data_IF_266474482822
#
_entry.id   IF_266474482822
#
_cell.length_a   1.000
_cell.length_b   1.000
_cell.length_c   1.000
_cell.angle_alpha   90.00
_cell.angle_beta   90.00
_cell.angle_gamma   90.00
#
_symmetry.space_group_name_H-M   'P 1'
#
loop_
_entity.id
_entity.type
_entity.pdbx_description
1 polymer ?
#
# COMPACT_ATOMS: atom_id res chain seq x y z
N UNK A 1 57.87 -46.27 -39.94
CA UNK A 1 56.55 -46.49 -39.97
C UNK A 1 56.07 -44.77 -39.35
N UNK A 2 55.70 -44.26 -40.48
CA UNK A 2 55.05 -42.42 -40.16
C UNK A 2 53.82 -42.61 -39.83
N UNK A 3 53.48 -41.63 -38.92
CA UNK A 3 52.02 -41.24 -39.16
C UNK A 3 52.25 -39.65 -38.26
N UNK A 4 52.80 -38.55 -38.88
CA UNK A 4 52.07 -37.17 -38.42
C UNK A 4 51.01 -37.45 -38.07
N UNK A 5 50.48 -36.49 -36.59
CA UNK A 5 49.02 -35.85 -36.41
C UNK A 5 49.55 -34.17 -36.24
N UNK A 6 49.24 -33.41 -37.31
CA UNK A 6 48.66 -32.11 -36.60
C UNK A 6 47.82 -31.62 -36.49
N UNK A 7 48.32 -30.30 -35.80
CA UNK A 7 46.65 -29.91 -34.85
C UNK A 7 45.48 -29.44 -36.13
N UNK A 8 44.44 -29.12 -35.95
CA UNK A 8 43.55 -28.84 -36.60
C UNK A 8 43.45 -27.34 -36.62
N UNK A 9 43.06 -26.62 -37.68
CA UNK A 9 42.86 -25.17 -37.81
C UNK A 9 41.42 -25.14 -37.62
N UNK A 10 40.80 -24.18 -36.95
CA UNK A 10 39.44 -23.27 -36.91
C UNK A 10 39.34 -22.59 -35.53
N UNK A 11 39.61 -21.20 -35.16
CA UNK A 11 39.20 -20.39 -34.53
C UNK A 11 39.17 -19.18 -35.26
N UNK A 12 37.85 -18.68 -35.32
CA UNK A 12 38.14 -16.86 -36.56
C UNK A 12 38.36 -16.27 -35.03
N UNK A 13 39.22 -15.56 -35.35
CA UNK A 13 39.75 -14.07 -34.45
C UNK A 13 38.79 -12.82 -35.09
N UNK A 14 38.41 -11.80 -34.58
CA UNK A 14 38.29 -10.13 -34.92
C UNK A 14 38.56 -9.46 -33.74
N UNK A 15 38.59 -7.98 -34.28
CA UNK A 15 39.79 -7.85 -34.39
C UNK A 15 40.43 -6.69 -33.68
N UNK A 16 41.99 -6.88 -33.75
CA UNK A 16 42.41 -5.50 -33.24
C UNK A 16 42.23 -3.98 -33.58
N UNK A 17 42.29 -3.35 -32.52
CA UNK A 17 42.24 -1.90 -32.41
C UNK A 17 42.84 -1.09 -33.92
N UNK A 18 42.48 -0.21 -34.60
CA UNK A 18 43.01 0.56 -35.83
C UNK A 18 43.55 1.59 -35.11
N UNK A 19 45.14 1.86 -35.43
CA UNK A 19 46.09 3.20 -34.74
C UNK A 19 44.98 4.09 -35.02
N UNK A 20 45.27 5.47 -34.67
CA UNK A 20 44.68 6.34 -35.07
C UNK A 20 45.69 7.53 -35.96
N UNK A 21 44.88 7.47 -37.27
CA UNK A 21 45.45 8.89 -38.60
C UNK A 21 45.33 10.11 -37.96
N UNK A 22 45.64 10.69 -38.51
CA UNK A 22 46.31 12.73 -37.94
C UNK A 22 45.33 13.36 -39.50
N UNK A 23 44.52 14.15 -38.35
CA UNK A 23 43.34 14.43 -38.94
C UNK A 23 41.86 13.81 -38.70
N UNK A 24 41.13 14.14 -38.10
CA UNK A 24 40.94 15.40 -36.88
C UNK A 24 39.15 15.52 -36.24
N UNK A 25 39.27 15.76 -35.14
CA UNK A 25 38.20 16.93 -35.05
C UNK A 25 37.77 17.14 -33.14
N UNK A 26 37.87 18.64 -32.85
CA UNK A 26 38.69 19.43 -31.70
C UNK A 26 37.53 20.16 -31.08
N UNK A 27 37.26 18.77 -30.33
CA UNK A 27 35.89 19.59 -28.83
C UNK A 27 36.29 18.57 -27.54
N UNK A 28 38.33 19.18 -27.36
CA UNK A 28 38.73 18.84 -26.31
C UNK A 28 38.94 20.51 -26.30
N UNK A 29 37.99 21.08 -24.88
CA UNK A 29 37.88 22.63 -24.72
C UNK A 29 37.22 22.85 -23.33
N UNK A 30 37.77 22.49 -22.31
CA UNK A 30 37.59 22.84 -20.73
C UNK A 30 37.47 21.98 -19.82
N UNK A 31 38.69 21.72 -18.95
CA UNK A 31 38.81 21.51 -17.77
C UNK A 31 38.18 19.75 -17.31
N UNK A 32 39.19 18.56 -17.30
CA UNK A 32 38.98 17.49 -16.72
C UNK A 32 40.60 16.69 -16.33
N UNK A 33 41.38 18.10 -16.29
CA UNK A 33 42.71 17.57 -16.26
C UNK A 33 43.30 17.02 -14.50
N UNK A 34 42.52 17.80 -13.64
CA UNK A 34 42.76 17.72 -11.98
C UNK A 34 42.34 16.69 -10.92
N UNK A 35 41.15 15.96 -11.32
CA UNK A 35 40.30 15.60 -10.70
C UNK A 35 40.28 13.79 -10.85
N UNK A 36 41.14 13.17 -11.34
CA UNK A 36 41.16 11.90 -12.14
C UNK A 36 42.00 11.06 -11.14
N UNK A 37 42.37 11.42 -10.37
CA UNK A 37 43.64 10.34 -9.46
C UNK A 37 43.18 9.72 -8.37
N UNK A 38 42.66 10.02 -7.12
CA UNK A 38 42.42 9.51 -6.13
C UNK A 38 41.00 9.80 -5.72
N UNK A 39 40.02 10.26 -6.08
CA UNK A 39 38.75 10.19 -5.62
C UNK A 39 37.61 9.77 -6.63
N UNK A 40 37.85 9.08 -7.95
CA UNK A 40 37.08 8.82 -9.06
C UNK A 40 36.25 7.12 -8.57
N UNK A 41 37.36 6.15 -7.67
CA UNK A 41 36.93 4.88 -7.38
C UNK A 41 36.21 4.76 -6.62
N UNK A 42 36.60 5.72 -5.49
CA UNK A 42 35.60 5.65 -4.31
C UNK A 42 34.33 6.52 -4.37
N UNK A 43 34.51 7.61 -4.97
CA UNK A 43 32.93 8.23 -5.50
C UNK A 43 32.21 7.53 -6.14
N UNK A 44 32.18 7.14 -7.25
CA UNK A 44 31.52 6.03 -7.51
C UNK A 44 31.42 5.14 -7.13
N UNK A 45 31.60 4.58 -5.69
CA UNK A 45 31.25 3.20 -4.83
C UNK A 45 30.03 3.85 -4.09
N UNK A 46 30.68 5.22 -3.45
CA UNK A 46 29.83 5.99 -2.50
C UNK A 46 28.33 6.80 -2.95
N UNK A 47 28.62 7.01 -4.09
CA UNK A 47 27.33 7.70 -5.23
C UNK A 47 26.14 6.19 -5.59
N UNK A 48 27.29 5.68 -6.42
CA UNK A 48 26.55 3.99 -6.67
C UNK A 48 25.61 3.68 -5.32
N UNK A 49 26.53 2.90 -4.27
CA UNK A 49 26.41 2.18 -3.19
C UNK A 49 24.98 3.77 -2.80
N UNK A 50 25.32 4.17 -2.55
CA UNK A 50 24.17 5.16 -1.60
C UNK A 50 22.54 5.57 -2.67
N UNK A 51 22.79 5.41 -4.29
CA UNK A 51 21.44 5.76 -5.38
C UNK A 51 20.94 3.81 -5.05
N UNK A 52 21.99 3.16 -4.89
CA UNK A 52 21.34 1.64 -4.48
C UNK A 52 20.68 1.60 -3.34
N UNK A 53 21.37 1.80 -1.91
CA UNK A 53 20.47 1.71 -0.93
C UNK A 53 19.20 2.85 -0.61
N UNK A 54 19.24 3.72 -1.13
CA UNK A 54 18.25 4.51 -1.20
C UNK A 54 16.96 4.24 -2.12
N UNK A 55 17.18 3.80 -3.38
CA UNK A 55 16.40 3.18 -3.72
C UNK A 55 15.98 1.89 -4.04
N UNK A 56 17.03 1.13 -3.38
CA UNK A 56 16.09 -0.50 -2.63
C UNK A 56 15.18 0.04 -1.38
N UNK A 57 15.69 0.99 -0.63
CA UNK A 57 15.21 1.47 0.86
C UNK A 57 13.58 1.62 0.24
N UNK A 58 14.14 2.54 -0.84
CA UNK A 58 12.90 3.86 -1.36
C UNK A 58 11.44 2.58 -2.19
N UNK A 59 12.10 1.66 -2.88
CA UNK A 59 11.13 0.79 -3.02
C UNK A 59 10.50 -0.22 -2.41
N UNK A 60 11.26 -0.29 -1.33
CA UNK A 60 10.88 -1.27 -0.46
C UNK A 60 9.51 -0.80 0.41
N UNK A 61 9.99 0.42 0.42
CA UNK A 61 8.52 1.34 1.19
C UNK A 61 7.11 2.25 0.76
N UNK A 62 7.81 2.74 -0.62
CA UNK A 62 6.87 3.07 -1.40
C UNK A 62 6.69 1.90 -2.79
N UNK A 63 5.92 1.09 -2.96
CA UNK A 63 5.52 0.18 -3.98
C UNK A 63 4.74 1.53 -5.46
N UNK A 64 5.09 0.69 -6.34
CA UNK A 64 4.78 1.35 -7.60
C UNK A 64 2.98 1.85 -7.44
N UNK A 65 2.58 3.16 -7.31
CA UNK A 65 0.96 3.93 -6.94
C UNK A 65 0.56 3.18 -8.10
N UNK A 66 0.88 3.02 -9.31
CA UNK A 66 -0.23 1.95 -10.72
C UNK A 66 -0.26 0.83 -10.31
N UNK A 67 0.05 0.17 -9.36
CA UNK A 67 -0.28 -1.30 -8.51
C UNK A 67 -1.46 -1.27 -7.96
N UNK A 68 -1.80 0.30 -7.22
CA UNK A 68 -3.34 -0.18 -5.80
C UNK A 68 -4.52 0.41 -7.15
N UNK A 69 -4.31 0.59 -8.46
CA UNK A 69 -4.81 1.29 -8.99
C UNK A 69 -5.50 0.19 -10.44
N UNK A 70 -4.54 -0.77 -10.34
CA UNK A 70 -5.45 -1.33 -11.32
C UNK A 70 -6.19 -2.27 -10.90
N UNK A 71 -7.43 -1.77 -11.40
CA UNK A 71 -8.96 -2.27 -10.64
C UNK A 71 -10.02 -2.29 -11.96
N UNK A 72 -10.72 -3.39 -12.14
CA UNK A 72 -12.08 -3.27 -13.05
C UNK A 72 -13.24 -3.64 -11.86
N UNK A 73 -14.59 -3.45 -12.23
CA UNK A 73 -15.86 -3.15 -11.87
C UNK A 73 -16.80 -4.25 -11.09
N UNK A 74 -16.02 -5.29 -11.62
CA UNK A 74 -16.20 -7.00 -11.36
C UNK A 74 -15.35 -7.20 -9.69
N UNK A 75 -13.82 -6.55 -9.59
CA UNK A 75 -13.54 -6.93 -8.72
C UNK A 75 -14.03 -5.50 -7.55
N UNK A 76 -14.01 -4.72 -8.11
CA UNK A 76 -14.82 -3.27 -7.18
C UNK A 76 -16.15 -4.38 -6.09
N UNK A 77 -16.59 -4.09 -7.17
CA UNK A 77 -18.18 -5.03 -6.55
C UNK A 77 -17.76 -6.28 -5.49
N UNK A 78 -16.91 -7.07 -6.19
CA UNK A 78 -16.61 -8.30 -5.62
C UNK A 78 -15.54 -7.55 -3.97
N UNK A 79 -14.49 -6.89 -4.22
CA UNK A 79 -14.09 -6.40 -2.85
C UNK A 79 -15.09 -5.55 -1.57
N UNK A 80 -16.08 -5.14 -2.35
CA UNK A 80 -16.97 -4.39 -1.40
C UNK A 80 -17.78 -5.47 -0.76
N UNK A 81 -18.27 -6.42 -1.71
CA UNK A 81 -18.54 -7.81 -0.78
C UNK A 81 -17.45 -8.28 0.69
N UNK A 82 -16.33 -8.37 0.32
CA UNK A 82 -15.21 -8.46 1.17
C UNK A 82 -15.51 -7.58 2.55
N UNK A 83 -14.85 -5.89 2.05
CA UNK A 83 -15.20 -5.42 3.30
C UNK A 83 -16.48 -5.35 4.17
N UNK A 84 -17.70 -5.03 3.22
CA UNK A 84 -18.97 -4.93 3.94
C UNK A 84 -19.19 -6.07 4.64
N UNK A 85 -19.19 -7.35 4.39
CA UNK A 85 -19.74 -8.60 4.86
C UNK A 85 -18.61 -9.36 4.84
N UNK A 86 -17.37 -9.55 5.55
CA UNK A 86 -15.94 -9.80 5.82
C UNK A 86 -16.40 -11.52 6.35
N UNK A 87 -17.78 -11.92 6.61
CA UNK A 87 -18.06 -13.69 7.50
C UNK A 87 -18.32 -14.16 6.17
N UNK A 88 -18.96 -13.63 4.89
CA UNK A 88 -19.47 -14.10 4.09
C UNK A 88 -17.77 -14.61 2.81
N UNK A 89 -17.60 -14.21 3.12
CA UNK A 89 -16.01 -14.23 2.24
C UNK A 89 -15.13 -15.38 2.68
N UNK A 90 -15.48 -16.65 2.12
CA UNK A 90 -15.26 -17.88 2.27
C UNK A 90 -13.88 -18.65 1.69
N UNK A 91 -13.71 -17.62 0.41
CA UNK A 91 -11.90 -17.79 0.31
C UNK A 91 -10.81 -17.65 1.48
N UNK A 92 -9.67 -17.79 0.69
CA UNK A 92 -8.63 -17.45 1.32
C UNK A 92 -8.19 -16.24 1.50
N UNK A 93 -7.54 -15.54 2.44
CA UNK A 93 -7.62 -14.53 2.74
C UNK A 93 -5.81 -14.31 2.21
N UNK A 94 -5.07 -14.84 1.90
CA UNK A 94 -3.59 -14.84 1.50
C UNK A 94 -3.38 -14.14 0.36
N UNK A 95 -2.49 -13.14 0.24
CA UNK A 95 -1.85 -12.26 -1.31
C UNK A 95 -1.55 -13.45 -1.72
N UNK A 96 -2.05 -13.62 -3.51
CA UNK A 96 -1.21 -14.46 -3.96
C UNK A 96 0.16 -14.00 -4.75
N UNK A 97 1.32 -14.93 -4.25
CA UNK A 97 2.50 -14.12 -4.93
C UNK A 97 2.78 -15.07 -6.02
N UNK A 98 3.36 -14.81 -6.94
CA UNK A 98 4.29 -15.27 -8.06
C UNK A 98 5.84 -15.21 -7.83
N UNK A 99 6.61 -16.14 -8.07
CA UNK A 99 8.12 -16.05 -8.19
C UNK A 99 8.42 -15.59 -9.49
N UNK A 100 8.54 -13.87 -9.43
CA UNK A 100 9.25 -13.40 -10.95
C UNK A 100 10.78 -13.04 -10.60
N UNK A 101 11.71 -14.16 -11.32
CA UNK A 101 13.25 -13.89 -11.13
C UNK A 101 13.73 -13.96 -9.74
N UNK A 102 13.20 -14.92 -8.65
CA UNK A 102 14.05 -15.25 -7.37
C UNK A 102 13.14 -14.36 -6.75
N UNK A 103 12.26 -13.14 -6.94
CA UNK A 103 11.70 -12.49 -5.85
C UNK A 103 10.11 -13.00 -5.92
N UNK A 104 9.66 -13.12 -4.29
CA UNK A 104 8.29 -13.20 -4.45
C UNK A 104 7.10 -11.62 -4.74
N UNK A 105 6.95 -11.86 -5.77
CA UNK A 105 5.81 -10.33 -6.34
C UNK A 105 4.47 -10.57 -6.10
N UNK A 106 3.72 -9.73 -5.64
CA UNK A 106 2.03 -9.84 -5.40
C UNK A 106 1.70 -9.60 -6.99
N UNK A 107 0.51 -10.49 -6.61
CA UNK A 107 -0.68 -10.02 -8.04
C UNK A 107 -1.59 -8.83 -7.95
N UNK A 108 -1.40 -7.76 -8.47
CA UNK A 108 -2.44 -6.48 -8.88
C UNK A 108 -3.94 -7.08 -8.26
N UNK A 109 -4.56 -6.14 -7.69
CA UNK A 109 -6.08 -6.10 -7.24
C UNK A 109 -6.95 -7.16 -8.11
N UNK A 110 -6.98 -5.99 -9.47
CA UNK A 110 -7.76 -6.84 -11.12
C UNK A 110 -7.36 -8.60 -10.51
N UNK A 111 -6.54 -9.44 -10.32
CA UNK A 111 -5.88 -10.54 -10.18
C UNK A 111 -6.13 -11.17 -9.04
N UNK A 112 -6.21 -10.49 -7.85
CA UNK A 112 -6.20 -10.78 -6.57
C UNK A 112 -6.93 -10.21 -5.59
N UNK A 113 -8.00 -11.03 -5.15
CA UNK A 113 -9.03 -10.06 -4.43
C UNK A 113 -8.56 -9.25 -3.11
N UNK A 114 -7.73 -10.43 -2.44
CA UNK A 114 -6.64 -9.97 -1.12
C UNK A 114 -5.79 -8.59 -1.47
N UNK A 115 -5.74 -8.72 -2.46
CA UNK A 115 -4.81 -7.51 -2.46
C UNK A 115 -5.11 -6.38 -2.06
N UNK A 116 -4.50 -5.12 -1.64
CA UNK A 116 -4.60 -3.77 -1.37
C UNK A 116 -4.71 -2.85 -2.73
N UNK A 117 -6.33 -2.67 -2.70
CA UNK A 117 -6.10 -1.39 -3.59
C UNK A 117 -6.27 0.12 -3.20
N UNK A 118 -5.87 1.22 -3.80
CA UNK A 118 -5.97 2.58 -2.97
C UNK A 118 -7.27 2.93 -3.74
N UNK A 119 -8.15 2.52 -4.76
CA UNK A 119 -9.43 3.26 -5.51
C UNK A 119 -10.51 2.75 -4.25
N UNK A 120 -10.72 2.41 -3.88
CA UNK A 120 -12.22 2.15 -2.96
C UNK A 120 -11.97 2.73 -2.01
N UNK A 121 -10.89 2.85 -0.85
CA UNK A 121 -10.42 3.56 0.17
C UNK A 121 -10.64 5.43 -0.40
N UNK A 122 -10.19 5.45 -1.49
CA UNK A 122 -10.09 6.94 -1.72
C UNK A 122 -11.52 7.10 -2.60
N UNK A 123 -12.13 6.52 -3.53
CA UNK A 123 -13.49 6.75 -3.95
C UNK A 123 -14.61 6.20 -2.26
N UNK A 124 -14.36 5.99 -1.29
CA UNK A 124 -15.54 5.73 -0.32
C UNK A 124 -15.30 6.84 0.16
N UNK A 125 -13.59 7.82 0.79
CA UNK A 125 -13.42 8.55 1.65
C UNK A 125 -14.10 10.01 0.57
N UNK A 126 -14.17 10.12 -0.84
CA UNK A 126 -14.76 11.02 -1.58
C UNK A 126 -16.54 11.09 -0.90
N UNK A 127 -17.12 9.93 -0.76
CA UNK A 127 -18.37 9.73 -1.28
C UNK A 127 -19.15 10.06 0.31
N UNK A 128 -17.97 9.36 1.82
CA UNK A 128 -17.81 10.26 3.02
C UNK A 128 -18.24 11.70 3.32
N UNK A 129 -17.22 12.07 2.17
CA UNK A 129 -17.50 13.56 2.19
C UNK A 129 -18.68 14.16 1.84
N UNK A 130 -19.67 13.64 0.95
CA UNK A 130 -20.26 13.89 -0.20
C UNK A 130 -21.77 13.83 0.61
N UNK A 131 -21.61 12.39 1.46
CA UNK A 131 -22.82 12.30 2.62
C UNK A 131 -23.15 13.25 3.16
N UNK A 132 -21.97 13.59 4.04
CA UNK A 132 -21.81 13.94 5.11
C UNK A 132 -22.40 15.97 4.48
N UNK A 133 -21.69 15.82 3.45
CA UNK A 133 -22.13 17.96 3.00
C UNK A 133 -23.99 17.27 2.84
N UNK A 134 -24.36 16.59 2.15
CA UNK A 134 -25.75 16.04 2.28
C UNK A 134 -26.64 16.16 3.22
N UNK A 135 -25.82 15.19 4.45
CA UNK A 135 -26.71 15.14 5.28
C UNK A 135 -26.61 16.62 5.93
N UNK A 136 -25.62 17.30 6.10
CA UNK A 136 -25.82 18.78 6.46
C UNK A 136 -26.97 19.90 5.92
N UNK A 137 -27.10 19.68 4.44
CA UNK A 137 -27.81 20.15 3.62
C UNK A 137 -29.12 19.91 4.07
N UNK A 138 -29.83 18.49 4.40
CA UNK A 138 -30.76 17.72 4.67
C UNK A 138 -30.94 18.62 6.48
N UNK A 139 -30.21 18.71 7.41
CA UNK A 139 -30.55 19.25 8.41
C UNK A 139 -30.49 21.09 8.55
N UNK A 140 -30.35 21.58 7.33
CA UNK A 140 -30.41 23.19 7.27
C UNK A 140 -28.70 23.62 8.10
N UNK A 141 -27.74 22.79 8.50
CA UNK A 141 -26.82 23.57 9.11
C UNK A 141 -25.69 23.05 7.97
N UNK A 142 -25.67 23.01 6.28
CA UNK A 142 -24.96 23.23 5.59
C UNK A 142 -24.27 24.59 5.89
N UNK A 143 -22.84 24.60 5.73
CA UNK A 143 -21.97 25.73 5.59
C UNK A 143 -20.31 25.06 5.15
N UNK A 144 -19.98 26.30 4.19
CA UNK A 144 -18.61 25.42 3.52
C UNK A 144 -17.27 24.93 4.84
N UNK A 145 -17.45 25.72 5.96
CA UNK A 145 -16.67 25.30 6.55
C UNK A 145 -16.80 24.03 7.77
N UNK A 146 -18.14 24.05 8.02
CA UNK A 146 -18.82 22.46 8.36
C UNK A 146 -18.37 21.43 7.73
N UNK A 147 -18.37 21.83 6.27
CA UNK A 147 -17.94 20.58 5.77
C UNK A 147 -16.22 20.47 5.52
N UNK A 148 -15.65 21.21 5.60
CA UNK A 148 -14.09 21.61 5.80
C UNK A 148 -13.49 20.74 6.91
N UNK A 149 -14.50 21.00 8.10
CA UNK A 149 -14.34 20.39 9.64
C UNK A 149 -14.48 18.76 9.48
N UNK A 150 -15.28 18.36 8.62
CA UNK A 150 -15.69 17.06 8.14
C UNK A 150 -14.26 16.08 7.10
N UNK A 151 -14.41 17.07 6.43
CA UNK A 151 -13.08 16.23 5.59
C UNK A 151 -11.78 16.53 6.56
N UNK A 152 -11.38 17.19 7.21
CA UNK A 152 -10.10 17.28 7.88
C UNK A 152 -10.18 16.11 9.47
N UNK A 153 -11.43 16.00 9.71
CA UNK A 153 -12.02 14.95 10.53
C UNK A 153 -11.45 13.52 9.95
N UNK A 154 -12.04 13.55 8.66
CA UNK A 154 -11.93 12.14 8.22
C UNK A 154 -10.76 11.64 7.39
N UNK A 155 -10.08 13.01 7.23
CA UNK A 155 -8.32 12.98 7.17
C UNK A 155 -7.51 12.15 8.52
N UNK A 156 -7.84 13.19 9.51
CA UNK A 156 -7.32 12.75 10.69
C UNK A 156 -7.76 11.25 11.20
N UNK A 157 -8.98 11.00 10.91
CA UNK A 157 -9.35 9.77 11.28
C UNK A 157 -8.51 8.36 10.60
N UNK A 158 -8.48 8.85 8.91
CA UNK A 158 -8.03 7.50 8.21
C UNK A 158 -6.67 7.73 8.60
N UNK A 159 -5.80 8.86 8.99
CA UNK A 159 -4.54 8.72 9.49
C UNK A 159 -4.45 7.90 10.77
N UNK A 160 -4.83 8.87 11.95
CA UNK A 160 -5.19 7.45 13.46
C UNK A 160 -5.17 5.91 13.16
N UNK A 161 -6.16 5.72 11.91
CA UNK A 161 -5.82 4.14 11.35
C UNK A 161 -4.76 3.78 10.99
N UNK A 162 -4.24 4.53 9.78
CA UNK A 162 -2.89 3.88 9.41
C UNK A 162 -2.03 3.67 10.53
N UNK A 163 -1.64 4.85 11.65
CA UNK A 163 -0.77 4.89 12.82
C UNK A 163 -0.95 3.70 13.43
N UNK A 164 -2.45 3.10 13.82
CA UNK A 164 -2.73 2.01 14.49
C UNK A 164 -2.45 1.13 14.20
N UNK A 165 -2.69 0.65 12.90
CA UNK A 165 -2.31 -0.41 11.84
C UNK A 165 -0.83 -0.78 11.88
N UNK A 166 0.27 0.55 11.76
CA UNK A 166 1.41 0.53 11.61
C UNK A 166 1.64 0.06 13.09
N UNK A 167 1.63 0.52 13.90
CA UNK A 167 2.16 0.29 15.60
C UNK A 167 1.46 -1.43 15.93
N UNK A 168 0.52 -1.62 15.42
CA UNK A 168 -0.05 -3.55 15.73
C UNK A 168 1.27 -4.06 14.96
N UNK A 169 1.64 -3.86 13.46
CA UNK A 169 2.11 -4.63 12.67
C UNK A 169 3.52 -4.57 13.56
N UNK A 170 4.47 -3.54 13.60
CA UNK A 170 5.81 -3.36 14.77
C UNK A 170 5.53 -4.31 15.97
N UNK A 171 4.71 -4.29 16.19
CA UNK A 171 4.58 -4.86 17.79
C UNK A 171 4.46 -6.23 17.64
N UNK A 172 4.21 -6.84 16.13
CA UNK A 172 3.88 -7.98 15.82
C UNK A 172 5.40 -8.90 15.68
N UNK A 173 5.85 -7.77 15.15
CA UNK A 173 7.17 -8.22 14.58
C UNK A 173 7.39 -8.15 13.39
N UNK A 174 6.22 -7.88 12.31
CA UNK A 174 6.30 -7.73 11.00
C UNK A 174 6.24 -6.29 10.59
N UNK A 175 7.49 -5.65 10.58
CA UNK A 175 7.36 -4.58 10.47
C UNK A 175 7.88 -4.10 8.34
N UNK A 176 7.27 -5.44 7.39
CA UNK A 176 7.96 -5.36 6.22
C UNK A 176 6.70 -4.72 5.24
N UNK A 177 5.65 -4.54 5.98
CA UNK A 177 4.66 -4.05 4.75
C UNK A 177 4.37 -2.70 4.37
N UNK A 178 4.16 -2.51 3.14
CA UNK A 178 4.55 -1.50 2.63
C UNK A 178 3.35 -0.08 2.84
N UNK A 179 4.12 0.97 2.74
CA UNK A 179 3.16 1.74 3.37
C UNK A 179 1.69 2.30 3.21
N UNK A 180 1.82 2.27 1.45
CA UNK A 180 0.51 1.99 0.69
C UNK A 180 -0.53 0.65 1.07
N UNK A 181 0.03 -0.45 1.37
CA UNK A 181 -1.02 -1.56 1.54
C UNK A 181 -1.95 -0.92 3.37
N UNK A 182 -1.08 -0.39 4.21
CA UNK A 182 -1.30 0.04 5.11
C UNK A 182 -2.53 1.04 4.95
N UNK A 183 -1.94 1.99 4.51
CA UNK A 183 -3.51 3.30 4.21
C UNK A 183 -4.56 2.71 3.26
N UNK A 184 -4.09 1.36 2.19
CA UNK A 184 -5.71 0.95 1.66
C UNK A 184 -6.39 0.61 3.17
N UNK A 185 -5.71 -0.51 4.01
CA UNK A 185 -6.32 -1.34 4.79
C UNK A 185 -7.29 -0.66 5.57
N UNK A 186 -6.40 0.92 6.01
CA UNK A 186 -6.75 1.81 7.10
C UNK A 186 -8.28 2.35 6.09
N UNK A 187 -8.51 2.64 4.72
CA UNK A 187 -8.88 3.36 4.34
C UNK A 187 -10.28 2.65 3.91
N UNK A 188 -10.69 1.28 3.57
CA UNK A 188 -11.82 0.36 4.03
C UNK A 188 -12.57 0.36 4.22
N UNK A 189 -12.74 0.96 5.63
CA UNK A 189 -13.57 1.52 7.01
C UNK A 189 -14.65 2.69 6.29
N UNK A 190 -14.36 3.46 5.70
CA UNK A 190 -15.17 4.50 4.91
C UNK A 190 -16.64 3.99 4.22
N UNK A 191 -15.92 2.68 3.54
CA UNK A 191 -17.20 2.00 2.64
C UNK A 191 -18.23 1.76 3.85
N UNK A 192 -17.86 0.73 4.90
CA UNK A 192 -19.39 0.81 5.69
C UNK A 192 -19.81 2.37 6.29
N UNK A 193 -18.74 3.04 6.30
CA UNK A 193 -19.53 4.70 6.69
C UNK A 193 -20.17 5.29 6.06
N UNK A 194 -19.51 5.03 4.70
CA UNK A 194 -21.01 5.45 3.57
C UNK A 194 -22.29 4.72 3.39
N UNK A 195 -22.13 3.33 3.53
CA UNK A 195 -23.05 2.40 3.71
C UNK A 195 -24.09 2.99 4.94
N UNK A 196 -23.49 3.38 5.98
CA UNK A 196 -24.28 3.78 7.17
C UNK A 196 -24.67 5.13 7.24
N UNK A 197 -24.22 6.14 6.37
CA UNK A 197 -24.52 7.26 6.34
C UNK A 197 -25.74 7.59 5.40
N UNK A 198 -25.63 7.16 3.79
CA UNK A 198 -26.47 6.75 3.25
C UNK A 198 -27.71 5.75 3.80
N UNK A 199 -27.99 4.79 4.61
CA UNK A 199 -29.29 4.54 5.27
C UNK A 199 -29.29 5.32 6.10
N UNK A 200 -28.93 6.38 7.30
CA UNK A 200 -29.24 7.08 8.23
C UNK A 200 -29.69 8.17 7.14
N UNK A 201 -29.72 8.47 6.06
CA UNK A 201 -30.43 9.90 5.17
C UNK A 201 -31.71 9.10 4.60
N UNK A 202 -31.84 7.73 4.64
CA UNK A 202 -33.18 7.63 4.06
C UNK A 202 -33.94 7.10 5.33
N UNK A 203 -33.15 6.48 6.78
CA UNK A 203 -34.37 6.08 7.88
C UNK A 203 -33.11 6.37 9.00
N UNK A 204 -33.67 7.39 9.61
CA UNK A 204 -32.99 7.98 10.58
C UNK A 204 -32.48 6.75 11.44
N UNK A 205 -33.29 6.20 12.38
CA UNK A 205 -33.24 5.16 13.45
C UNK A 205 -31.99 3.97 12.78
N UNK A 206 -31.96 4.13 11.17
CA UNK A 206 -31.38 2.71 10.84
C UNK A 206 -29.16 2.95 11.20
N UNK A 207 -29.36 3.81 11.86
CA UNK A 207 -27.88 4.78 12.20
C UNK A 207 -27.60 4.17 13.32
N UNK A 208 -28.48 3.53 13.98
CA UNK A 208 -28.14 2.82 15.59
C UNK A 208 -27.91 1.06 15.54
N UNK A 209 -28.35 0.89 14.13
CA UNK A 209 -28.19 -0.41 13.74
C UNK A 209 -26.93 -0.76 12.65
N UNK A 210 -26.98 -0.04 11.91
CA UNK A 210 -25.77 0.09 11.36
C UNK A 210 -24.28 0.32 11.51
N UNK A 211 -24.15 1.64 12.41
CA UNK A 211 -23.17 1.63 12.85
C UNK A 211 -22.14 0.52 13.53
N UNK A 212 -23.30 -0.18 14.88
CA UNK A 212 -22.06 -1.50 15.23
C UNK A 212 -22.09 -2.40 14.26
N UNK A 213 -22.98 -2.51 13.60
CA UNK A 213 -22.30 -3.44 12.25
C UNK A 213 -21.13 -3.15 11.62
N UNK A 214 -21.15 -2.12 11.45
CA UNK A 214 -19.90 -1.33 10.57
C UNK A 214 -18.52 -1.67 11.38
N UNK A 215 -18.38 -1.04 12.27
CA UNK A 215 -17.72 -1.50 13.16
C UNK A 215 -17.15 -3.04 13.36
N UNK A 216 -18.42 -3.64 13.43
CA UNK A 216 -17.99 -5.13 13.59
C UNK A 216 -17.08 -6.10 12.86
N UNK A 217 -17.81 -5.50 11.16
CA UNK A 217 -17.43 -5.74 10.19
C UNK A 217 -15.68 -4.99 9.47
N UNK A 218 -15.42 -4.04 10.13
CA UNK A 218 -14.49 -3.13 9.69
C UNK A 218 -13.42 -4.05 10.85
N UNK A 219 -13.79 -4.33 11.81
CA UNK A 219 -13.21 -5.00 12.71
C UNK A 219 -12.66 -6.76 12.53
N UNK A 220 -13.62 -7.54 11.69
CA UNK A 220 -13.23 -8.58 11.90
C UNK A 220 -12.21 -8.54 10.26
N UNK A 221 -12.55 -7.86 9.25
CA UNK A 221 -12.10 -7.93 7.89
C UNK A 221 -10.13 -7.65 8.46
N UNK A 222 -9.65 -6.39 8.98
CA UNK A 222 -8.97 -5.94 9.56
C UNK A 222 -8.06 -7.17 10.48
N UNK A 223 -8.99 -7.88 11.18
CA UNK A 223 -8.30 -9.10 12.43
C UNK A 223 -7.97 -10.29 11.14
N UNK A 224 -8.99 -10.23 10.47
CA UNK A 224 -8.64 -11.55 9.11
C UNK A 224 -7.62 -11.14 8.34
N UNK A 225 -7.57 -10.18 7.87
CA UNK A 225 -6.41 -9.58 6.96
C UNK A 225 -4.92 -9.41 7.59
N UNK A 226 -4.83 -8.66 9.16
CA UNK A 226 -3.86 -8.79 9.49
C UNK A 226 -2.91 -9.90 9.96
N UNK A 227 -3.73 -11.15 10.66
CA UNK A 227 -3.81 -12.35 11.16
C UNK A 227 -3.07 -13.38 9.88
N UNK A 228 -3.51 -13.07 8.72
CA UNK A 228 -2.74 -13.94 7.69
C UNK A 228 -1.39 -13.20 6.93
N UNK A 229 -1.64 -11.86 6.98
CA UNK A 229 -0.23 -11.46 6.73
C UNK A 229 0.76 -11.69 7.61
N UNK A 230 0.54 -11.69 8.89
CA UNK A 230 1.75 -12.59 9.66
C UNK A 230 1.95 -13.70 9.60
N UNK A 231 0.93 -14.59 9.63
CA UNK A 231 1.49 -16.08 9.60
C UNK A 231 2.01 -16.23 8.27
N UNK A 232 2.11 -15.58 7.12
CA UNK A 232 3.12 -15.75 6.11
C UNK A 232 4.13 -15.07 6.16
N UNK A 233 4.50 -14.49 7.32
CA UNK A 233 6.16 -14.01 7.42
C UNK A 233 6.94 -14.95 9.10
N UNK A 234 6.39 -15.32 9.85
CA UNK A 234 6.71 -15.33 11.50
C UNK A 234 5.97 -16.91 11.65
N UNK A 235 6.72 -18.04 11.54
CA UNK A 235 6.19 -19.30 12.30
C UNK A 235 6.56 -19.43 13.25
N UNK A 236 7.21 -18.41 14.48
CA UNK A 236 7.58 -19.24 15.77
C UNK A 236 7.68 -18.15 16.81
N UNK A 237 6.82 -17.37 16.94
CA UNK A 237 6.33 -16.29 18.56
C UNK A 237 5.06 -16.73 18.91
N UNK A 238 5.24 -16.16 20.48
CA UNK A 238 4.16 -16.19 21.50
C UNK A 238 2.48 -16.29 21.15
N UNK A 239 2.14 -17.09 20.54
CA UNK A 239 0.84 -17.00 20.04
C UNK A 239 -0.46 -16.16 20.59
N UNK A 240 -0.44 -15.90 21.98
CA UNK A 240 -0.88 -15.01 23.53
C UNK A 240 -1.21 -14.28 22.72
N UNK A 241 -0.39 -13.14 23.02
CA UNK A 241 -0.15 -11.63 22.60
C UNK A 241 -0.58 -11.55 21.49
N UNK A 242 -0.08 -11.96 20.46
CA UNK A 242 -1.21 -11.71 19.10
C UNK A 242 -2.28 -12.08 19.05
N UNK A 243 -3.01 -12.81 19.81
CA UNK A 243 -4.74 -12.68 19.68
C UNK A 243 -4.80 -11.52 20.46
N UNK A 244 -4.53 -11.43 21.67
CA UNK A 244 -5.43 -9.50 22.40
C UNK A 244 -4.71 -8.45 21.54
N UNK A 245 -3.61 -8.06 20.80
CA UNK A 245 -3.39 -6.93 19.84
C UNK A 245 -4.49 -7.17 19.18
N UNK A 246 -4.68 -8.39 18.27
CA UNK A 246 -5.76 -8.43 16.96
C UNK A 246 -7.57 -8.26 17.59
N UNK A 247 -7.64 -8.48 19.03
CA UNK A 247 -8.36 -8.31 19.70
C UNK A 247 -9.07 -6.61 19.83
N UNK A 248 -7.90 -6.06 20.52
CA UNK A 248 -7.69 -4.71 20.29
C UNK A 248 -7.64 -4.26 19.29
N UNK A 249 -7.20 -4.23 18.64
CA UNK A 249 -7.32 -3.33 16.95
C UNK A 249 -8.76 -3.85 16.16
N UNK A 250 -9.46 -4.91 17.00
CA UNK A 250 -11.15 -4.66 16.46
C UNK A 250 -11.81 -4.07 17.04
N UNK A 251 -11.27 -3.78 18.60
CA UNK A 251 -12.15 -3.18 19.42
C UNK A 251 -12.24 -1.58 19.13
N UNK A 252 -11.19 -1.22 19.02
CA UNK A 252 -10.68 0.26 19.02
C UNK A 252 -11.37 0.63 17.17
N UNK A 253 -11.97 -0.03 16.66
CA UNK A 253 -12.60 0.71 15.56
C UNK A 253 -14.46 0.94 16.14
N UNK A 254 -14.14 0.79 17.15
CA UNK A 254 -15.68 1.12 18.23
C UNK A 254 -15.76 2.94 17.90
N UNK A 255 -14.99 2.83 18.64
CA UNK A 255 -14.59 4.27 18.99
C UNK A 255 -14.37 5.37 18.40
N UNK A 256 -13.17 4.64 17.40
CA UNK A 256 -13.30 5.60 15.98
C UNK A 256 -14.29 5.74 15.15
N UNK A 257 -15.17 4.58 14.67
CA UNK A 257 -15.96 4.64 13.34
C UNK A 257 -17.07 5.36 14.17
N UNK A 258 -17.42 5.24 15.33
CA UNK A 258 -18.35 5.89 15.64
C UNK A 258 -18.27 7.71 16.13
N UNK A 259 -16.96 8.20 15.93
CA UNK A 259 -16.31 9.25 16.00
C UNK A 259 -16.41 9.86 14.92
N UNK A 260 -15.95 8.84 13.71
CA UNK A 260 -16.02 9.38 12.23
C UNK A 260 -17.53 9.37 11.66
N UNK A 261 -18.35 8.81 12.33
CA UNK A 261 -19.68 8.82 11.85
C UNK A 261 -20.49 9.67 12.50
N UNK A 262 -20.30 10.58 13.38
CA UNK A 262 -20.72 11.53 14.09
C UNK A 262 -20.84 12.62 12.98
N UNK A 263 -21.12 13.21 12.77
CA UNK A 263 -21.66 14.28 11.63
C UNK A 263 -21.13 16.03 12.29
N UNK A 264 -21.36 16.03 13.50
CA UNK A 264 -21.50 17.05 14.40
C UNK A 264 -19.92 17.57 14.47
N UNK A 265 -20.08 19.28 14.10
CA UNK A 265 -18.42 19.81 14.40
C UNK A 265 -18.16 19.78 15.49
N UNK A 266 -18.66 19.47 16.88
CA UNK A 266 -18.20 19.30 17.81
C UNK A 266 -16.79 17.97 17.61
N UNK A 267 -15.74 18.37 17.25
CA UNK A 267 -14.44 17.10 17.56
C UNK A 267 -14.65 16.06 18.56
N UNK A 268 -15.16 16.33 19.98
CA UNK A 268 -15.52 15.68 21.21
C UNK A 268 -17.24 15.67 21.53
N UNK A 269 -17.73 14.55 21.67
CA UNK A 269 -19.09 14.12 21.75
C UNK A 269 -19.66 15.23 21.99
#
# INVERSE_FOLDING_TARGET
>A
MYNNMGPQPGMPRPPGNPEPGPFGNPFTGAGSGFIRGGLGAYGERILGSSSEYVQSNISRYFSDPQYYFQVNDQYVRNKLKVVLFPFLHRGHWTRISEPVGGRLSYKPPIYDINAPDLYIPFMAFGTYVVLAGLSLGLNGKFTPEALNWLFVKGLVGWFLQVMLLKVTLLSLGSGEAPLLDIVAYGGYAFAGLCLAGFAKIMWGYSYYALMPWTCLCTGIFLVKTMKRVLFAEVRSYDSSKHHYLLLFLALVQFPLLIWLGNISVNWLL
#
